data_IF_897457745678
#
_entry.id   IF_897457745678
#
_cell.length_a   1.000
_cell.length_b   1.000
_cell.length_c   1.000
_cell.angle_alpha   90.00
_cell.angle_beta   90.00
_cell.angle_gamma   90.00
#
_symmetry.space_group_name_H-M   'P 1'
#
loop_
_entity.id
_entity.type
_entity.pdbx_description
1 polymer ?
#
# COMPACT_ATOMS: atom_id res chain seq x y z
N UNK A 1 -3.74 -20.53 -9.27
CA UNK A 1 -4.79 -20.37 -8.13
C UNK A 1 -4.57 -18.86 -7.24
N UNK A 2 -5.33 -17.91 -7.25
CA UNK A 2 -5.11 -16.43 -6.98
C UNK A 2 -5.84 -16.61 -5.39
N UNK A 3 -4.72 -16.30 -4.21
CA UNK A 3 -5.21 -16.18 -2.98
C UNK A 3 -6.20 -14.93 -2.77
N UNK A 4 -7.70 -15.58 -2.48
CA UNK A 4 -8.78 -14.59 -2.20
C UNK A 4 -7.72 -13.82 -0.94
N UNK A 5 -7.42 -12.84 -0.79
CA UNK A 5 -7.37 -12.16 0.65
C UNK A 5 -8.43 -11.62 1.35
N UNK A 6 -8.59 -11.56 2.71
CA UNK A 6 -10.04 -11.10 2.98
C UNK A 6 -9.81 -10.52 3.97
N UNK A 7 -10.37 -8.90 3.73
CA UNK A 7 -9.68 -7.98 4.90
C UNK A 7 -9.92 -8.28 6.29
N UNK A 8 -10.36 -9.87 6.74
CA UNK A 8 -10.21 -10.10 7.86
C UNK A 8 -8.78 -11.33 7.68
N UNK A 9 -8.71 -11.56 7.15
CA UNK A 9 -6.81 -12.51 7.15
C UNK A 9 -5.88 -11.48 7.12
N UNK A 10 -5.60 -10.13 7.04
CA UNK A 10 -4.69 -9.07 6.67
C UNK A 10 -3.87 -8.67 8.42
N UNK A 11 -2.91 -8.90 8.53
CA UNK A 11 -1.95 -8.51 9.39
C UNK A 11 -2.07 -7.06 9.48
N UNK A 12 -2.81 -6.41 10.11
CA UNK A 12 -2.31 -4.85 10.70
C UNK A 12 -1.06 -4.46 10.35
N UNK A 13 -0.90 -3.91 9.50
CA UNK A 13 0.88 -2.92 9.02
C UNK A 13 0.52 -1.91 9.32
N UNK A 14 1.50 -1.36 10.67
CA UNK A 14 1.08 0.20 11.34
C UNK A 14 2.71 0.99 10.71
N UNK A 15 2.31 1.82 10.14
CA UNK A 15 3.46 3.41 10.00
C UNK A 15 2.89 4.43 10.60
N UNK A 16 3.99 4.73 11.11
CA UNK A 16 3.68 6.36 11.88
C UNK A 16 2.27 6.15 12.96
N UNK A 17 2.36 4.85 13.45
CA UNK A 17 1.03 4.68 14.41
C UNK A 17 -0.27 4.18 13.82
N UNK A 18 -0.28 4.93 12.10
CA UNK A 18 -1.40 4.79 11.54
C UNK A 18 -1.50 2.78 10.89
N UNK A 19 -2.65 2.32 10.85
CA UNK A 19 -2.69 1.03 10.27
C UNK A 19 -2.73 1.48 8.00
N UNK A 20 -1.85 1.28 7.74
CA UNK A 20 -1.95 1.08 6.38
C UNK A 20 -1.61 -0.58 5.96
N UNK A 21 -1.87 -0.25 4.60
CA UNK A 21 -1.71 -1.55 3.47
C UNK A 21 -0.98 -1.26 2.66
N UNK A 22 -0.21 -2.10 2.10
CA UNK A 22 0.84 -1.64 0.85
C UNK A 22 -0.03 -1.88 -1.03
N UNK A 23 0.28 -1.57 -1.84
CA UNK A 23 -0.30 -1.21 -2.83
C UNK A 23 -0.39 -2.31 -3.79
N UNK A 24 0.63 -3.40 -2.95
CA UNK A 24 0.08 -5.15 -3.42
C UNK A 24 -1.08 -5.72 -2.77
N UNK A 25 -1.01 -5.16 -1.47
CA UNK A 25 -2.21 -6.06 -0.63
C UNK A 25 -3.82 -5.58 -1.02
N UNK A 26 -3.27 -4.02 -1.60
CA UNK A 26 -4.60 -3.35 -1.77
C UNK A 26 -5.09 -3.78 -2.97
N UNK A 27 -4.17 -3.89 -4.12
CA UNK A 27 -4.46 -5.26 -5.69
C UNK A 27 -4.67 -6.35 -5.09
N UNK A 28 -4.56 -7.19 -4.35
CA UNK A 28 -5.11 -8.13 -3.80
C UNK A 28 -6.62 -8.32 -3.73
N UNK A 29 -6.51 -7.37 -2.45
CA UNK A 29 -7.41 -7.36 -2.19
C UNK A 29 -9.06 -6.76 -3.27
N UNK A 30 -8.94 -5.95 -3.79
CA UNK A 30 -9.41 -5.48 -4.96
C UNK A 30 -9.40 -6.42 -6.49
N UNK A 31 -8.88 -7.41 -6.35
CA UNK A 31 -8.41 -8.18 -7.71
C UNK A 31 -7.89 -7.00 -8.80
N UNK A 32 -7.40 -6.15 -8.45
CA UNK A 32 -7.32 -5.30 -9.41
C UNK A 32 -5.30 -5.59 -9.61
N UNK A 33 -4.56 -4.84 -10.63
CA UNK A 33 -3.47 -4.62 -10.77
C UNK A 33 -2.58 -3.93 -10.19
N UNK A 34 -1.53 -3.74 -9.46
CA UNK A 34 -0.76 -2.76 -8.63
C UNK A 34 -0.56 -1.28 -10.28
N UNK A 35 -0.48 -1.94 -11.38
CA UNK A 35 -0.09 -0.78 -12.36
C UNK A 35 -1.55 0.29 -12.46
N UNK A 36 -2.86 -0.48 -12.52
CA UNK A 36 -3.72 0.40 -12.27
C UNK A 36 -4.15 1.36 -11.29
N UNK A 37 -3.51 0.72 -10.08
CA UNK A 37 -3.79 1.21 -8.49
C UNK A 37 -2.94 2.45 -9.02
N UNK A 38 -1.59 2.37 -9.35
CA UNK A 38 -0.58 3.60 -9.70
C UNK A 38 -1.19 4.76 -10.64
N UNK A 39 -1.54 3.67 -11.34
CA UNK A 39 -2.13 4.41 -12.73
C UNK A 39 -3.64 5.85 -12.08
N UNK A 40 -3.98 5.06 -11.08
CA UNK A 40 -5.48 5.95 -10.92
C UNK A 40 -5.11 7.12 -9.47
N UNK A 41 -3.61 6.30 -8.94
CA UNK A 41 -2.94 7.68 -8.02
C UNK A 41 -2.55 8.61 -8.99
N UNK A 42 -1.86 8.44 -9.77
CA UNK A 42 -1.35 9.50 -10.80
C UNK A 42 -2.19 10.65 -11.71
N UNK A 43 -3.48 9.62 -12.03
CA UNK A 43 -4.08 10.72 -12.33
C UNK A 43 -5.49 11.47 -11.61
N UNK A 44 -5.09 11.15 -10.52
CA UNK A 44 -5.85 11.84 -9.32
C UNK A 44 -5.07 12.35 -8.12
N UNK A 45 -3.75 12.35 -8.34
CA UNK A 45 -3.23 12.81 -7.49
C UNK A 45 -3.66 13.86 -6.45
N UNK A 46 -4.35 15.24 -7.15
CA UNK A 46 -4.91 16.51 -6.47
C UNK A 46 -5.75 15.83 -5.77
N UNK A 47 -6.29 14.81 -5.39
CA UNK A 47 -7.34 14.42 -4.78
C UNK A 47 -6.42 13.56 -3.50
N UNK A 48 -5.19 13.43 -3.24
CA UNK A 48 -4.36 12.27 -2.30
C UNK A 48 -3.68 13.12 -1.75
N UNK A 49 -3.03 13.30 -0.46
CA UNK A 49 -2.85 13.87 0.42
C UNK A 49 -2.00 13.34 1.12
N UNK A 50 -0.44 13.83 1.18
CA UNK A 50 0.44 12.45 1.71
C UNK A 50 0.36 12.85 3.10
N UNK A 51 0.35 11.29 3.95
CA UNK A 51 -0.20 11.54 5.39
C UNK A 51 -1.41 11.16 5.57
N UNK A 52 -2.09 11.55 4.56
CA UNK A 52 -3.80 11.18 4.97
C UNK A 52 -4.21 9.89 4.06
N UNK A 53 -4.05 10.44 2.93
CA UNK A 53 -4.66 8.83 2.11
C UNK A 53 -3.50 8.25 1.28
N UNK A 54 -2.44 8.53 1.22
CA UNK A 54 -1.33 7.69 1.20
C UNK A 54 -0.20 8.03 1.78
N UNK A 55 0.95 6.99 2.10
CA UNK A 55 2.07 7.20 2.19
C UNK A 55 3.44 7.23 1.35
N UNK A 56 4.00 8.22 0.80
CA UNK A 56 5.04 8.09 -0.61
C UNK A 56 6.13 7.85 0.23
N UNK A 57 6.18 6.22 0.15
CA UNK A 57 8.03 5.96 0.37
C UNK A 57 9.02 6.33 -0.29
N UNK A 58 9.76 7.27 -0.36
CA UNK A 58 11.10 8.00 -1.28
C UNK A 58 12.33 7.41 -0.38
N UNK A 59 13.06 7.00 -1.64
CA UNK A 59 14.63 6.77 -0.84
C UNK A 59 14.90 5.71 0.47
N UNK A 60 15.58 6.45 1.44
CA UNK A 60 15.76 5.76 2.54
C UNK A 60 14.66 4.38 3.28
N UNK A 61 13.20 5.52 3.49
CA UNK A 61 12.29 4.58 4.08
C UNK A 61 11.67 3.65 3.21
N UNK A 62 12.27 3.18 1.91
CA UNK A 62 11.87 1.77 1.25
C UNK A 62 13.22 1.43 1.48
N UNK A 63 14.15 1.64 1.94
CA UNK A 63 15.44 0.74 2.67
C UNK A 63 14.97 0.43 3.74
N UNK A 64 14.58 1.23 4.78
CA UNK A 64 14.41 0.27 6.18
C UNK A 64 13.40 -0.68 6.10
N UNK A 65 12.00 -0.73 5.41
CA UNK A 65 11.15 -1.71 5.16
C UNK A 65 12.23 -3.01 4.67
N UNK A 66 12.59 -2.97 3.66
CA UNK A 66 13.33 -4.05 3.31
C UNK A 66 14.08 -4.95 4.54
N UNK A 67 15.01 -3.95 5.18
CA UNK A 67 15.89 -4.41 6.25
C UNK A 67 15.06 -5.15 7.45
N UNK A 68 13.76 -4.13 8.14
CA UNK A 68 13.28 -5.18 9.33
C UNK A 68 12.64 -6.12 8.81
N UNK A 69 12.78 -6.51 7.67
CA UNK A 69 11.87 -8.42 6.90
C UNK A 69 12.38 -9.14 6.61
N UNK A 70 14.39 -8.97 7.24
CA UNK A 70 15.37 -9.90 7.38
C UNK A 70 15.17 -10.45 8.71
#
# INVERSE_FOLDING_TARGET
>A
MTAQITAETISPITYNQINVITTELLASLYGADQKLIRQNYTHNTDRFVDGKHYFKLTGNELKCISSDLI
#
